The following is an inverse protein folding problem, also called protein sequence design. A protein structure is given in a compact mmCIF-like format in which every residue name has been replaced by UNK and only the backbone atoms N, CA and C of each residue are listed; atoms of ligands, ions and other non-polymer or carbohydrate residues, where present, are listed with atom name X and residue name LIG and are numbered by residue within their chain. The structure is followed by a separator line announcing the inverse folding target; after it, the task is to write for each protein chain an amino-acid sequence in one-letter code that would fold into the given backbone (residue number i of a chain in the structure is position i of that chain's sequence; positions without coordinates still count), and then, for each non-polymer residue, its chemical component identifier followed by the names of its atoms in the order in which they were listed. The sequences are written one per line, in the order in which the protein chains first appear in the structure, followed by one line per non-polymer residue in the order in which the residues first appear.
data_IF_580572671233
#
_entry.id   IF_580572671233
#
_cell.length_a   1.000
_cell.length_b   1.000
_cell.length_c   1.000
_cell.angle_alpha   90.00
_cell.angle_beta   90.00
_cell.angle_gamma   90.00
#
_symmetry.space_group_name_H-M   'P 1'
#
loop_
_entity.id
_entity.type
_entity.pdbx_description
1 polymer ?
#
# COMPACT_ATOMS: atom_id res chain seq x y z
N UNK A 1 0.71 -14.97 19.36
CA UNK A 1 -0.15 -14.79 19.08
C UNK A 1 -0.76 -13.68 18.28
N UNK A 2 0.18 -12.61 18.36
CA UNK A 2 0.37 -11.33 17.17
C UNK A 2 0.83 -11.89 15.69
N UNK A 3 1.53 -12.85 15.29
CA UNK A 3 2.19 -12.90 14.09
C UNK A 3 0.76 -13.58 13.20
N UNK A 4 0.06 -14.58 14.16
CA UNK A 4 -1.30 -15.08 13.13
C UNK A 4 -2.05 -14.03 12.96
N UNK A 5 -2.28 -12.55 13.55
CA UNK A 5 -3.10 -11.56 13.52
C UNK A 5 -2.82 -10.99 12.65
N UNK A 6 -1.44 -10.58 12.42
CA UNK A 6 -0.66 -9.79 10.87
C UNK A 6 -1.40 -10.41 9.81
N UNK A 7 -0.90 -11.83 9.65
CA UNK A 7 -1.34 -12.36 8.57
C UNK A 7 -2.47 -12.85 7.84
N UNK A 8 -3.69 -12.87 9.36
CA UNK A 8 -4.59 -12.99 8.67
C UNK A 8 -5.08 -11.24 8.16
N UNK A 9 -4.57 -10.03 8.82
CA UNK A 9 -5.19 -8.65 8.16
C UNK A 9 -4.10 -8.63 6.67
N UNK A 10 -3.39 -9.16 6.56
CA UNK A 10 -2.02 -8.97 5.16
C UNK A 10 -2.83 -9.88 4.30
N UNK A 11 -3.82 -10.87 4.19
CA UNK A 11 -4.17 -11.74 3.50
C UNK A 11 -5.66 -11.21 3.34
N UNK A 12 -6.64 -10.46 4.05
CA UNK A 12 -7.54 -9.89 4.03
C UNK A 12 -7.76 -8.71 3.05
N UNK A 13 -6.53 -7.74 3.45
CA UNK A 13 -6.13 -6.91 2.68
C UNK A 13 -5.96 -7.37 0.97
N UNK A 14 -5.01 -8.12 0.84
CA UNK A 14 -5.16 -8.77 -0.29
C UNK A 14 -6.09 -9.14 -1.00
N UNK A 15 -6.56 -9.89 -0.75
CA UNK A 15 -8.20 -10.53 -1.23
C UNK A 15 -9.10 -8.75 -1.56
N UNK A 16 -9.32 -8.48 -0.72
CA UNK A 16 -10.07 -7.05 -1.21
C UNK A 16 -9.60 -6.55 -1.96
N UNK A 17 -8.03 -5.87 -1.85
CA UNK A 17 -7.67 -4.98 -2.72
C UNK A 17 -8.01 -5.63 -4.12
N UNK A 18 -7.02 -6.93 -4.75
CA UNK A 18 -7.36 -7.86 -5.55
C UNK A 18 -8.80 -7.70 -6.37
N UNK A 19 -9.48 -7.75 -5.51
CA UNK A 19 -11.07 -8.37 -6.06
C UNK A 19 -11.61 -6.97 -6.49
N UNK A 20 -11.85 -6.07 -5.62
CA UNK A 20 -12.74 -4.54 -5.74
C UNK A 20 -11.95 -3.73 -6.30
N UNK A 21 -10.57 -3.83 -5.93
CA UNK A 21 -9.78 -2.10 -6.30
C UNK A 21 -9.13 -1.97 -7.31
N UNK A 22 -8.49 -2.96 -7.65
CA UNK A 22 -7.53 -3.41 -8.57
C UNK A 22 -7.39 -2.55 -9.50
N UNK A 23 -8.74 -2.74 -10.52
CA UNK A 23 -9.22 -1.65 -11.42
C UNK A 23 -9.48 -0.21 -11.20
N UNK A 24 -9.95 0.21 -10.12
CA UNK A 24 -10.08 2.01 -9.80
C UNK A 24 -8.45 2.51 -9.29
N UNK A 25 -7.52 1.66 -8.97
CA UNK A 25 -6.30 2.50 -8.60
C UNK A 25 -5.63 1.66 -9.76
N UNK A 26 -5.09 1.14 -10.44
CA UNK A 26 -4.32 0.95 -12.05
C UNK A 26 -5.32 1.24 -13.31
N UNK A 27 -5.10 2.20 -13.68
CA UNK A 27 -5.96 2.69 -14.83
C UNK A 27 -4.60 2.76 -16.07
N UNK A 28 -5.35 2.08 -16.80
CA UNK A 28 -4.30 1.67 -18.48
C UNK A 28 -2.80 0.95 -18.37
N UNK A 29 -2.87 -0.36 -17.12
CA UNK A 29 -1.74 -0.39 -16.54
C UNK A 29 -0.75 0.32 -15.80
N UNK A 30 -0.92 1.76 -15.66
CA UNK A 30 0.01 2.44 -15.04
C UNK A 30 -0.63 2.19 -13.54
N UNK A 31 0.26 2.44 -12.88
CA UNK A 31 0.39 2.38 -11.50
C UNK A 31 0.50 4.02 -10.69
N UNK A 32 0.00 4.63 -9.77
CA UNK A 32 0.14 5.72 -9.41
C UNK A 32 1.49 5.92 -8.83
N UNK A 33 2.10 6.54 -8.85
CA UNK A 33 3.60 7.07 -8.09
C UNK A 33 3.32 6.34 -6.31
N UNK A 34 2.16 7.71 -6.24
CA UNK A 34 1.59 7.84 -4.29
C UNK A 34 1.25 6.57 -4.27
N UNK A 35 1.31 5.51 -4.48
CA UNK A 35 0.29 4.08 -4.74
C UNK A 35 1.99 3.33 -3.76
N UNK A 36 1.92 2.59 -2.45
CA UNK A 36 2.43 1.30 -2.20
C UNK A 36 1.96 0.26 -1.77
N UNK A 37 0.51 -0.06 -2.37
CA UNK A 37 0.22 -1.71 -1.87
C UNK A 37 -0.12 -1.39 -0.47
N UNK A 38 0.42 -2.94 -0.19
CA UNK A 38 -0.13 -3.52 1.05
C UNK A 38 1.36 -3.17 2.21
N UNK A 39 1.92 -2.01 2.71
CA UNK A 39 2.77 -1.91 3.21
C UNK A 39 2.62 -1.58 4.76
N UNK A 40 3.51 -1.49 6.07
CA UNK A 40 3.19 -1.69 7.05
C UNK A 40 3.05 0.36 7.48
N UNK A 41 2.38 0.69 8.51
CA UNK A 41 2.84 1.87 8.89
C UNK A 41 4.42 1.90 9.19
N UNK A 42 4.86 1.23 9.60
CA UNK A 42 6.63 1.66 10.10
C UNK A 42 7.41 1.70 8.80
N UNK A 43 6.94 0.76 7.82
CA UNK A 43 8.11 1.13 6.09
C UNK A 43 7.42 2.38 5.60
N UNK A 44 6.16 2.59 5.61
CA UNK A 44 5.99 4.39 5.18
C UNK A 44 6.34 5.55 6.47
N UNK A 45 6.49 5.12 7.33
CA UNK A 45 7.49 5.76 8.32
C UNK A 45 8.94 6.13 7.68
N UNK A 46 9.32 4.96 7.35
CA UNK A 46 10.72 4.44 6.66
C UNK A 46 10.98 5.77 5.14
N UNK A 47 10.21 5.57 4.53
CA UNK A 47 10.24 6.27 3.14
C UNK A 47 9.94 7.42 3.23
N UNK A 48 9.57 8.11 4.39
CA UNK A 48 8.70 9.43 4.19
C UNK A 48 9.85 10.39 5.04
N UNK A 49 9.87 9.96 6.03
CA UNK A 49 11.08 10.81 6.97
C UNK A 49 11.94 11.12 6.63
N UNK A 50 12.37 10.63 6.06
CA UNK A 50 14.06 11.72 5.13
C UNK A 50 13.53 12.36 3.97
N UNK A 51 12.42 12.66 3.88
CA UNK A 51 11.88 13.41 2.46
C UNK A 51 11.25 14.79 3.83
N UNK A 52 11.39 15.88 2.62
CA UNK A 52 10.93 16.80 3.04
C UNK A 52 9.30 17.11 3.41
N UNK A 53 9.05 18.23 3.68
CA UNK A 53 7.16 17.98 4.25
C UNK A 53 6.42 18.30 3.44
N UNK A 54 5.24 17.66 3.47
CA UNK A 54 4.48 17.58 1.74
C UNK A 54 4.20 16.18 1.13
N UNK A 55 5.43 15.24 1.47
CA UNK A 55 5.89 14.04 0.94
C UNK A 55 4.82 13.30 1.02
N UNK A 56 4.28 12.28 0.26
CA UNK A 56 2.94 11.60 0.65
C UNK A 56 3.10 10.37 -0.03
N UNK A 57 2.12 9.21 0.70
CA UNK A 57 2.12 7.69 -0.29
C UNK A 57 0.26 7.42 0.03
N UNK A 58 0.22 6.57 -0.32
CA UNK A 58 -0.96 5.95 -0.21
C UNK A 58 -1.00 4.41 -0.51
N UNK A 59 -1.22 3.77 0.97
CA UNK A 59 -0.86 2.38 1.43
C UNK A 59 -2.31 1.36 1.41
N UNK A 60 -2.48 0.17 1.05
CA UNK A 60 -3.92 -0.62 1.63
C UNK A 60 -3.72 -0.69 3.33
N UNK A 61 -4.83 -0.57 3.55
CA UNK A 61 -4.35 -0.32 5.22
C UNK A 61 -4.33 -2.29 5.73
N UNK A 62 -3.56 -2.56 6.64
CA UNK A 62 -3.20 -3.80 7.02
C UNK A 62 -4.10 -4.89 8.60
N UNK A 63 -4.83 -3.36 8.95
CA UNK A 63 -5.45 -3.37 10.25
C UNK A 63 -7.17 -3.65 10.09
N UNK A 64 -7.32 -3.14 8.77
CA UNK A 64 -8.81 -2.66 8.59
C UNK A 64 -8.64 -2.77 7.12
N UNK A 65 -9.74 -3.24 6.59
CA UNK A 65 -10.35 -2.90 4.86
C UNK A 65 -10.50 -1.69 4.41
N UNK A 66 -9.45 -0.95 3.59
CA UNK A 66 -9.58 0.32 3.23
C UNK A 66 -8.05 0.87 2.75
N UNK A 67 -7.86 2.15 2.54
CA UNK A 67 -6.45 2.44 2.52
C UNK A 67 -6.23 3.35 3.78
N UNK A 68 -4.94 3.97 4.14
CA UNK A 68 -4.32 4.96 4.45
C UNK A 68 -3.38 5.89 3.72
N UNK A 69 -3.71 7.12 3.93
CA UNK A 69 -2.83 8.15 3.28
C UNK A 69 -2.03 8.58 4.66
N UNK A 70 -0.19 8.04 4.43
CA UNK A 70 0.47 8.91 5.16
C UNK A 70 1.43 9.91 4.34
N UNK A 71 1.68 10.94 5.61
CA UNK A 71 2.61 12.19 4.69
C UNK A 71 3.51 12.63 5.46
N UNK A 72 4.39 13.37 5.37
CA UNK A 72 5.60 13.87 5.77
C UNK A 72 5.35 15.24 6.22
N UNK A 73 4.74 15.26 7.77
CA UNK A 73 4.59 16.68 8.18
C UNK A 73 5.89 17.26 8.54
N UNK A 74 6.17 18.56 9.43
CA UNK A 74 7.18 19.10 9.63
C UNK A 74 7.81 18.25 11.07
N UNK A 75 6.96 17.89 11.51
CA UNK A 75 7.66 16.97 13.40
C UNK A 75 7.31 15.90 13.08
N UNK A 76 6.45 14.99 12.50
CA UNK A 76 6.33 13.62 12.48
C UNK A 76 5.25 13.27 10.96
N UNK A 77 5.37 12.20 10.91
CA UNK A 77 4.45 11.13 9.71
C UNK A 77 3.53 11.33 10.34
N UNK A 78 2.33 11.77 9.29
CA UNK A 78 0.91 11.67 10.43
C UNK A 78 0.20 10.49 8.77
N UNK A 79 -1.16 9.85 9.64
CA UNK A 79 -1.47 8.45 8.97
C UNK A 79 -3.08 9.04 8.84
N UNK A 80 -4.24 9.07 8.18
CA UNK A 80 -5.34 9.23 7.60
C UNK A 80 -5.51 7.90 7.03
N UNK A 81 -6.94 7.51 7.61
CA UNK A 81 -7.51 6.46 7.20
C UNK A 81 -8.64 7.00 5.53
N UNK A 82 -8.56 6.00 4.83
CA UNK A 82 -9.01 6.19 3.60
C UNK A 82 -10.56 5.21 3.48
N UNK A 83 -11.80 5.30 4.08
CA UNK A 83 -12.71 4.20 3.39
C UNK A 83 -13.18 4.36 1.91
N UNK A 84 -13.86 2.92 1.59
CA UNK A 84 -14.87 2.94 0.51
C UNK A 84 -15.42 2.99 1.01
N UNK A 85 -16.91 3.85 0.50
CA UNK A 85 -18.12 3.81 0.68
C UNK A 85 -18.94 2.76 -0.09
N UNK A 86 -20.58 2.33 0.18
CA UNK A 86 -21.10 1.46 -0.58
C UNK A 86 -21.37 1.63 -1.99
N UNK A 87 -21.31 3.20 -2.21
CA UNK A 87 -21.69 3.82 -3.56
C UNK A 87 -20.12 4.05 -4.57
N UNK A 88 -19.13 3.45 -3.77
CA UNK A 88 -18.18 3.23 -4.64
C UNK A 88 -17.14 4.51 -4.43
N UNK A 89 -17.51 5.59 -3.61
CA UNK A 89 -16.99 7.35 -2.80
C UNK A 89 -15.72 6.60 -1.99
N UNK A 90 -14.79 7.70 -2.13
CA UNK A 90 -13.72 7.83 -1.17
C UNK A 90 -13.68 8.10 -0.28
N UNK A 91 -13.39 8.66 1.45
CA UNK A 91 -13.34 9.85 2.25
C UNK A 91 -12.50 9.67 2.79
N UNK A 92 -11.65 10.90 3.96
CA UNK A 92 -10.45 10.51 4.78
C UNK A 92 -11.69 10.75 5.95
N UNK A 93 -11.50 9.45 6.91
CA UNK A 93 -12.46 9.58 8.36
C UNK A 93 -11.85 10.99 8.77
N UNK A 94 -13.30 12.05 9.35
CA UNK A 94 -13.42 12.96 9.97
C UNK A 94 -13.32 14.40 8.91
N UNK A 95 -13.22 14.26 7.71
CA UNK A 95 -13.52 15.29 6.43
C UNK A 95 -15.18 14.99 6.20
N UNK A 96 -15.64 15.91 5.48
CA UNK A 96 -17.15 15.80 4.95
C UNK A 96 -16.86 16.22 3.55
N UNK A 97 -15.47 15.44 2.95
CA UNK A 97 -15.48 15.56 1.64
C UNK A 97 -15.51 14.12 0.85
N UNK A 98 -16.32 13.67 -0.37
CA UNK A 98 -16.28 12.83 -0.89
C UNK A 98 -15.55 12.67 -2.26
N UNK A 99 -14.94 11.61 -2.69
CA UNK A 99 -14.00 11.46 -3.83
C UNK A 99 -14.60 10.43 -5.04
N UNK A 100 -14.43 10.78 -6.21
CA UNK A 100 -14.52 9.67 -6.94
C UNK A 100 -13.47 8.20 -7.34
N UNK A 101 -12.34 8.99 -7.00
CA UNK A 101 -11.43 8.03 -7.13
C UNK A 101 -10.21 8.70 -6.19
N UNK A 102 -9.09 7.48 -5.77
CA UNK A 102 -8.26 7.99 -4.81
C UNK A 102 -7.15 9.05 -5.41
N UNK A 103 -7.49 9.03 -7.34
CA UNK A 103 -6.59 10.42 -7.54
C UNK A 103 -7.39 11.47 -7.60
N UNK A 104 -8.90 11.63 -7.67
CA UNK A 104 -9.48 13.04 -7.17
C UNK A 104 -9.26 13.05 -5.94
N UNK A 105 -8.96 12.53 -4.47
CA UNK A 105 -8.73 12.66 -3.46
C UNK A 105 -7.22 13.31 -3.26
N UNK A 106 -6.45 12.69 -3.74
CA UNK A 106 -5.21 13.61 -3.97
C UNK A 106 -5.02 14.82 -4.38
N UNK A 107 -5.71 15.14 -5.54
CA UNK A 107 -5.70 16.42 -6.82
C UNK A 107 -6.61 16.98 -5.64
N UNK A 108 -7.61 16.57 -4.76
CA UNK A 108 -8.26 18.21 -3.67
C UNK A 108 -6.89 18.33 -2.77
N UNK A 109 -6.61 17.41 -2.17
CA UNK A 109 -5.82 17.56 -0.67
C UNK A 109 -4.03 17.68 -1.40
N UNK A 110 -4.12 18.45 -2.30
CA UNK A 110 -2.54 18.91 -3.03
C UNK A 110 -2.79 20.58 -3.06
N UNK A 111 -4.16 20.86 -2.51
CA UNK A 111 -4.72 22.69 -2.94
C UNK A 111 -5.43 22.57 -1.23
N UNK A 112 -5.94 22.03 -0.83
CA UNK A 112 -6.76 21.81 0.62
C UNK A 112 -6.29 20.80 1.39
N UNK A 113 -6.02 21.71 2.26
CA UNK A 113 -5.45 20.70 3.57
C UNK A 113 -6.58 19.70 4.64
N UNK A 114 -5.77 18.34 5.15
CA UNK A 114 -6.95 17.99 5.46
C UNK A 114 -7.05 18.39 7.05
N UNK A 115 -8.05 18.53 8.11
CA UNK A 115 -7.98 18.46 9.02
C UNK A 115 -7.68 17.65 10.80
N UNK A 116 -7.16 18.54 11.51
CA UNK A 116 -7.36 20.00 11.90
C UNK A 116 -5.62 20.69 11.44
N UNK A 117 -5.09 20.13 9.94
CA UNK A 117 -3.95 20.73 9.96
C UNK A 117 -4.04 21.70 8.68
N UNK A 118 -2.85 22.16 8.52
CA UNK A 118 -2.48 22.90 7.69
C UNK A 118 -1.84 22.92 6.60
N UNK A 119 -0.87 21.35 6.53
CA UNK A 119 -0.23 21.15 5.33
C UNK A 119 -1.22 20.39 4.35
N UNK A 120 -1.02 20.67 2.92
CA UNK A 120 -0.98 19.91 1.48
C UNK A 120 -0.40 18.60 1.28
N UNK A 121 -1.17 18.14 0.31
CA UNK A 121 0.45 17.18 0.09
C UNK A 121 0.92 17.83 -1.47
N UNK A 122 2.06 17.58 -1.06
CA UNK A 122 2.82 18.18 -2.38
C UNK A 122 2.99 17.23 -3.32
N UNK A 123 4.26 16.49 -2.82
CA UNK A 123 5.28 15.33 -3.96
C UNK A 123 4.67 14.02 -3.55
N UNK A 124 4.30 12.97 -4.16
CA UNK A 124 4.37 11.87 -4.36
C UNK A 124 5.42 11.32 -3.31
N UNK A 125 6.34 10.56 -3.01
CA UNK A 125 6.58 9.17 -2.37
C UNK A 125 7.02 8.42 -3.81
N UNK A 126 7.39 8.37 -4.74
CA UNK A 126 7.56 7.08 -5.36
C UNK A 126 8.29 6.11 -4.53
N UNK A 127 8.17 4.77 -5.43
CA UNK A 127 8.76 4.01 -5.15
C UNK A 127 10.64 4.26 -5.54
N UNK A 128 11.29 3.69 -4.57
CA UNK A 128 12.85 4.01 -4.85
C UNK A 128 13.34 2.92 -5.36
N UNK A 129 13.39 2.21 -6.93
CA UNK A 129 14.14 1.09 -7.39
C UNK A 129 15.08 0.73 -7.15
N UNK A 130 15.02 -0.51 -6.85
CA UNK A 130 16.60 -1.21 -6.69
C UNK A 130 16.67 -2.80 -7.22
N UNK A 131 14.77 -3.21 -7.09
CA UNK A 131 14.50 -4.89 -7.03
C UNK A 131 13.43 -5.11 -6.78
N UNK A 132 12.24 -4.28 -6.06
CA UNK A 132 10.89 -4.61 -5.95
C UNK A 132 9.91 -3.88 -5.81
N UNK A 133 9.34 -3.47 -6.85
CA UNK A 133 7.94 -2.55 -6.36
C UNK A 133 7.04 -2.95 -5.35
N UNK A 134 6.22 -2.12 -4.64
CA UNK A 134 5.77 -2.51 -3.00
C UNK A 134 4.45 -3.15 -3.63
N UNK A 135 4.21 -3.22 -4.35
CA UNK A 135 3.03 -3.55 -4.84
C UNK A 135 2.93 -4.54 -5.72
N UNK A 136 4.10 -5.28 -6.28
CA UNK A 136 4.80 -5.83 -7.27
C UNK A 136 3.84 -7.42 -6.99
N UNK A 137 4.00 -8.21 -5.65
CA UNK A 137 3.15 -9.34 -4.93
C UNK A 137 1.35 -8.97 -4.85
N UNK A 138 0.91 -7.71 -5.35
CA UNK A 138 0.04 -7.54 -5.39
C UNK A 138 -0.79 -8.08 -7.18
N UNK A 139 0.01 -7.45 -8.31
CA UNK A 139 -0.11 -7.48 -9.69
C UNK A 139 0.61 -8.81 -10.01
N UNK A 140 1.61 -9.29 -9.69
CA UNK A 140 2.38 -10.37 -10.38
C UNK A 140 1.97 -11.44 -9.20
N UNK A 141 1.34 -12.05 -8.33
CA UNK A 141 1.44 -13.17 -7.29
C UNK A 141 2.17 -14.04 -7.91
N UNK A 142 3.51 -14.01 -8.14
CA UNK A 142 4.12 -15.52 -8.39
C UNK A 142 3.62 -16.70 -7.70
N UNK A 143 2.77 -17.22 -9.29
CA UNK A 143 3.17 -18.67 -9.07
C UNK A 143 4.46 -19.43 -8.10
N UNK A 144 4.62 -19.91 -7.16
CA UNK A 144 5.89 -20.40 -6.42
C UNK A 144 6.11 -21.47 -7.46
N UNK A 145 7.72 -21.15 -7.97
CA UNK A 145 7.96 -22.49 -8.65
C UNK A 145 8.78 -22.87 -7.15
N UNK A 146 8.57 -23.58 -7.28
CA UNK A 146 9.14 -24.51 -6.04
C UNK A 146 10.44 -24.47 -5.82
N UNK A 147 11.28 -23.76 -4.99
CA UNK A 147 12.90 -23.91 -4.53
C UNK A 147 12.04 -24.19 -3.04
N UNK A 148 12.25 -25.50 -2.66
CA UNK A 148 13.20 -26.79 -2.59
C UNK A 148 12.82 -28.03 -2.02
N UNK A 149 12.50 -28.43 -3.11
CA UNK A 149 12.82 -30.26 -2.18
C UNK A 149 14.11 -30.43 -2.87
N UNK A 150 14.59 -30.44 -1.40
CA UNK A 150 15.95 -31.13 -1.15
C UNK A 150 15.57 -32.92 -1.45
N UNK A 151 16.01 -33.20 -2.67
CA UNK A 151 16.18 -34.76 -3.04
C UNK A 151 17.07 -35.62 -2.05
N UNK A 152 16.62 -36.64 -0.97
CA UNK A 152 17.78 -36.94 -0.63
C UNK A 152 18.90 -38.04 -1.33
N UNK A 153 20.11 -37.39 -0.63
CA UNK A 153 21.04 -38.40 -1.95
C UNK A 153 20.83 -39.78 -1.51
N UNK A 154 20.60 -40.52 -3.14
CA UNK A 154 20.26 -42.02 -3.10
C UNK A 154 21.76 -41.96 -3.44
N UNK A 155 22.28 -43.13 -2.22
CA UNK A 155 23.26 -43.28 -2.19
C UNK A 155 23.33 -44.85 -3.09
N UNK A 156 23.22 -44.43 -4.76
CA UNK A 156 23.18 -45.96 -5.55
C UNK A 156 24.89 -47.00 -5.52
N UNK A 157 25.30 -47.93 -4.63
CA UNK A 157 25.65 -48.72 -4.90
C UNK A 157 26.26 -49.00 -6.20
N UNK A 158 27.32 -49.43 -7.08
CA UNK A 158 27.52 -50.11 -8.11
C UNK A 158 28.42 -51.28 -7.89
N UNK A 159 28.04 -52.42 -8.73
CA UNK A 159 29.42 -53.46 -8.25
C UNK A 159 30.48 -53.46 -9.57
N UNK A 160 31.33 -53.86 -9.12
CA UNK A 160 32.71 -54.78 -10.08
C UNK A 160 33.13 -55.51 -9.16
#
# INVERSE_FOLDING_TARGET
MEWSQSLQGQRDAYVWFTESQLRSVIRDGIVPEWFHGIISRKMAEELLMPKPPGYFLIRVSESRIGYTLSYRAADRCRHFMIDLLVDGQYIIIGENRYHRCLQDLVDFHRRTPIMPYTEVLTVACGQTSNDRTDYAELLFPQRNLKQNTSLPPTSSCLPA
#
